data_IF_035661974988
#
_entry.id   IF_035661974988
#
_cell.length_a   1.000
_cell.length_b   1.000
_cell.length_c   1.000
_cell.angle_alpha   90.00
_cell.angle_beta   90.00
_cell.angle_gamma   90.00
#
_symmetry.space_group_name_H-M   'P 1'
#
loop_
_entity.id
_entity.type
_entity.pdbx_description
1 polymer ?
#
# COMPACT_ATOMS: atom_id res chain seq x y z
N UNK A 1 -44.49 55.28 -0.98
CA UNK A 1 -43.67 54.32 0.45
C UNK A 1 -42.86 53.37 -0.33
N UNK A 2 -41.98 53.59 -0.09
CA UNK A 2 -40.69 52.09 0.20
C UNK A 2 -40.53 51.63 1.31
N UNK A 3 -40.64 49.88 0.90
CA UNK A 3 -40.77 48.99 2.17
C UNK A 3 -39.23 48.28 1.93
N UNK A 4 -38.27 49.04 2.84
CA UNK A 4 -36.91 48.28 2.94
C UNK A 4 -36.81 46.75 4.13
N UNK A 5 -36.88 45.60 3.36
CA UNK A 5 -36.92 44.62 4.42
C UNK A 5 -35.33 44.28 4.63
N UNK A 6 -34.89 44.74 5.99
CA UNK A 6 -33.69 44.23 6.83
C UNK A 6 -33.35 42.98 7.12
N UNK A 7 -32.46 42.41 6.07
CA UNK A 7 -31.96 40.82 6.19
C UNK A 7 -30.76 40.53 6.97
N UNK A 8 -31.26 39.98 8.39
CA UNK A 8 -30.03 39.80 9.43
C UNK A 8 -29.48 38.83 9.20
N UNK A 9 -27.91 39.35 9.52
CA UNK A 9 -26.98 37.81 8.79
C UNK A 9 -27.29 37.21 10.17
N UNK A 10 -26.94 35.80 9.64
CA UNK A 10 -27.21 34.96 10.45
C UNK A 10 -25.36 34.80 11.16
N UNK A 11 -25.72 34.38 12.26
CA UNK A 11 -24.27 34.11 12.96
C UNK A 11 -23.48 33.11 12.55
N UNK A 12 -21.93 32.76 12.04
CA UNK A 12 -21.36 31.74 11.37
C UNK A 12 -20.90 30.80 12.91
N UNK A 13 -21.59 29.21 12.84
CA UNK A 13 -21.33 28.73 13.91
C UNK A 13 -19.85 28.38 13.67
N UNK A 14 -19.26 28.67 14.43
CA UNK A 14 -17.41 28.05 14.58
C UNK A 14 -17.70 26.77 14.82
N UNK A 15 -17.19 25.78 13.58
CA UNK A 15 -17.04 24.65 13.88
C UNK A 15 -15.71 24.63 14.96
N UNK A 16 -15.49 23.88 15.77
CA UNK A 16 -14.47 24.32 16.56
C UNK A 16 -13.83 22.40 16.66
N UNK A 17 -12.94 22.20 15.20
CA UNK A 17 -12.33 20.75 15.46
C UNK A 17 -11.73 20.30 16.74
N UNK A 18 -12.22 19.41 17.50
CA UNK A 18 -11.44 19.52 19.15
C UNK A 18 -10.65 17.95 18.41
N UNK A 19 -9.01 18.24 18.64
CA UNK A 19 -8.19 17.24 18.68
C UNK A 19 -7.89 16.80 19.67
N UNK A 20 -8.49 15.67 20.16
CA UNK A 20 -8.41 14.84 21.55
C UNK A 20 -9.16 13.40 22.12
N UNK A 21 -9.04 12.50 20.42
CA UNK A 21 -8.77 11.52 21.16
C UNK A 21 -8.22 11.21 22.79
N UNK A 22 -8.58 11.14 23.64
CA UNK A 22 -8.37 10.96 24.73
C UNK A 22 -9.60 9.83 24.91
N UNK A 23 -8.66 8.25 24.98
CA UNK A 23 -9.43 7.00 25.88
C UNK A 23 -9.03 6.80 26.92
N UNK A 24 -9.48 7.07 27.92
CA UNK A 24 -9.88 6.31 29.23
C UNK A 24 -10.55 5.07 29.67
N UNK A 25 -9.67 4.21 29.02
CA UNK A 25 -10.53 2.43 29.42
C UNK A 25 -9.56 2.23 30.61
N UNK A 26 -9.59 2.18 31.70
CA UNK A 26 -9.48 1.36 32.71
C UNK A 26 -11.17 0.25 32.97
N UNK A 27 -9.94 -0.62 32.51
CA UNK A 27 -10.88 -2.55 32.65
C UNK A 27 -10.03 -3.15 32.10
N UNK A 28 -8.71 -3.84 33.34
CA UNK A 28 -9.17 -5.70 34.25
C UNK A 28 -8.70 -5.93 32.89
N UNK A 29 -6.98 -6.16 32.61
CA UNK A 29 -6.68 -7.63 31.84
C UNK A 29 -5.14 -6.72 31.18
N UNK A 30 -4.01 -7.16 31.78
CA UNK A 30 -3.13 -6.27 31.30
C UNK A 30 -2.38 -6.63 30.11
N UNK A 31 -2.77 -5.91 28.67
CA UNK A 31 -1.99 -6.09 27.64
C UNK A 31 -1.97 -4.29 27.90
N UNK A 32 -1.29 -3.50 27.85
CA UNK A 32 -1.04 -2.26 27.89
C UNK A 32 -0.96 -1.90 26.03
N UNK A 33 -2.10 -2.15 25.11
CA UNK A 33 -1.86 -1.59 23.61
C UNK A 33 -1.83 -0.31 22.87
N UNK A 34 -0.43 -0.04 23.60
CA UNK A 34 0.53 0.93 23.07
C UNK A 34 0.67 1.33 21.69
N UNK A 35 0.14 2.55 21.22
CA UNK A 35 -0.22 2.45 19.61
C UNK A 35 1.12 1.96 19.23
N UNK A 36 1.41 1.31 18.08
CA UNK A 36 2.48 0.79 17.76
C UNK A 36 3.10 1.94 16.65
N UNK A 37 4.27 2.53 16.79
CA UNK A 37 4.12 3.81 15.92
C UNK A 37 4.54 2.93 14.57
N UNK A 38 4.24 3.14 13.60
CA UNK A 38 4.58 2.47 12.22
C UNK A 38 5.82 2.78 11.65
N UNK A 39 6.15 4.27 12.21
CA UNK A 39 7.78 4.70 11.38
C UNK A 39 9.11 4.93 12.21
N UNK A 40 8.90 3.38 13.18
CA UNK A 40 9.93 2.97 14.20
C UNK A 40 10.93 1.91 13.28
N UNK A 41 12.25 2.26 13.83
CA UNK A 41 12.67 1.11 13.37
C UNK A 41 12.51 -0.37 14.07
N UNK A 42 12.89 -1.37 13.40
CA UNK A 42 12.85 -2.65 13.79
C UNK A 42 13.75 -3.76 13.28
N UNK A 43 13.91 -4.73 14.65
CA UNK A 43 15.08 -5.41 13.65
C UNK A 43 14.20 -7.00 13.79
N UNK A 44 14.52 -7.63 12.35
CA UNK A 44 14.17 -8.87 11.64
C UNK A 44 14.89 -9.55 11.85
N UNK A 45 15.46 -9.98 12.30
CA UNK A 45 16.16 -11.34 12.80
C UNK A 45 17.87 -10.64 12.17
N UNK A 46 17.98 -11.39 11.26
CA UNK A 46 19.50 -10.85 10.39
C UNK A 46 19.69 -8.96 10.05
N UNK A 47 18.32 -8.66 9.56
CA UNK A 47 17.77 -7.36 9.16
C UNK A 47 17.67 -5.89 9.96
N UNK A 48 17.98 -4.96 9.79
CA UNK A 48 17.26 -3.91 10.62
C UNK A 48 17.01 -3.05 9.61
N UNK A 49 15.56 -2.76 9.76
CA UNK A 49 14.59 -2.06 9.44
C UNK A 49 14.22 -0.63 10.07
N UNK A 50 14.35 0.46 8.95
CA UNK A 50 13.72 1.76 9.53
C UNK A 50 12.46 2.26 9.77
N UNK A 51 11.78 1.25 9.24
CA UNK A 51 10.12 1.23 9.32
C UNK A 51 9.43 -0.03 9.73
N UNK A 52 8.19 0.26 9.43
CA UNK A 52 7.15 -1.18 9.63
C UNK A 52 6.77 -1.05 8.65
N UNK A 53 6.97 -0.24 7.81
CA UNK A 53 5.88 -0.52 6.10
C UNK A 53 6.90 -1.73 5.26
N UNK A 54 5.41 -2.31 4.93
CA UNK A 54 6.21 -3.65 4.09
C UNK A 54 5.56 -3.99 2.31
N UNK A 55 6.17 -4.02 1.93
CA UNK A 55 5.60 -4.09 0.18
C UNK A 55 4.97 -5.80 0.54
N UNK A 56 4.23 -5.93 0.34
CA UNK A 56 3.45 -6.99 0.13
C UNK A 56 3.69 -7.73 -1.08
N UNK A 57 4.00 -9.27 -1.38
CA UNK A 57 3.74 -9.73 -2.05
C UNK A 57 2.60 -9.66 -2.60
N UNK A 58 2.84 -9.01 -4.45
CA UNK A 58 1.59 -8.51 -5.66
C UNK A 58 1.96 -9.61 -6.77
N UNK A 59 1.40 -10.08 -7.30
CA UNK A 59 1.24 -11.07 -8.30
C UNK A 59 0.82 -10.23 -9.45
N UNK A 60 1.77 -9.33 -10.41
CA UNK A 60 1.04 -8.29 -10.95
C UNK A 60 0.79 -8.75 -13.18
N UNK A 61 1.43 -9.93 -13.04
CA UNK A 61 1.76 -10.75 -14.72
C UNK A 61 1.98 -9.84 -15.65
N UNK A 62 2.96 -9.32 -14.97
CA UNK A 62 4.19 -8.60 -15.88
C UNK A 62 4.76 -9.20 -16.97
N UNK A 63 5.49 -10.65 -16.61
CA UNK A 63 6.58 -11.21 -17.03
C UNK A 63 6.58 -11.73 -18.48
N UNK A 64 6.77 -11.70 -19.10
CA UNK A 64 7.02 -12.75 -20.64
C UNK A 64 8.05 -13.79 -19.77
N UNK A 65 7.01 -15.16 -20.73
CA UNK A 65 8.14 -15.87 -20.36
C UNK A 65 9.15 -16.39 -18.84
N UNK A 66 8.38 -16.11 -17.78
CA UNK A 66 8.75 -16.08 -16.68
C UNK A 66 10.06 -15.52 -16.56
N UNK A 67 10.19 -14.62 -17.34
CA UNK A 67 11.86 -13.79 -16.69
C UNK A 67 11.21 -12.21 -16.61
N UNK A 68 12.30 -11.62 -15.64
CA UNK A 68 12.37 -10.37 -15.31
C UNK A 68 12.58 -9.33 -16.22
N UNK A 69 11.36 -8.40 -16.59
CA UNK A 69 11.60 -7.14 -17.51
C UNK A 69 12.45 -6.19 -16.78
N UNK A 70 12.84 -4.85 -18.04
CA UNK A 70 13.59 -3.90 -17.27
C UNK A 70 12.25 -3.37 -16.50
N UNK A 71 10.98 -2.92 -17.01
CA UNK A 71 10.02 -2.26 -15.62
C UNK A 71 10.01 -3.19 -14.77
N UNK A 72 10.13 -4.73 -14.45
CA UNK A 72 10.16 -4.59 -13.00
C UNK A 72 10.95 -4.12 -12.33
N UNK A 73 12.48 -3.84 -12.69
CA UNK A 73 13.37 -3.11 -11.97
C UNK A 73 13.27 -1.92 -11.55
N UNK A 74 12.30 -0.91 -12.82
CA UNK A 74 11.92 0.44 -11.99
C UNK A 74 10.46 -0.05 -11.47
N UNK A 75 9.79 -0.31 -11.40
CA UNK A 75 8.83 -1.12 -10.42
C UNK A 75 9.30 -1.44 -8.93
N UNK A 76 10.27 -1.92 -8.36
CA UNK A 76 10.81 -2.41 -7.67
C UNK A 76 11.63 -1.06 -6.84
N UNK A 77 12.09 -0.27 -8.29
CA UNK A 77 13.30 0.89 -7.68
C UNK A 77 12.49 1.89 -6.91
N UNK A 78 10.82 2.13 -7.72
CA UNK A 78 10.08 3.47 -7.25
C UNK A 78 9.25 2.73 -6.17
N UNK A 79 9.60 1.73 -5.40
CA UNK A 79 8.76 1.37 -3.93
C UNK A 79 9.87 1.26 -2.80
N UNK A 80 11.22 0.97 -3.71
CA UNK A 80 12.03 0.96 -2.50
C UNK A 80 12.45 2.41 -1.42
N UNK A 81 12.27 1.98 -0.13
CA UNK A 81 12.80 3.15 0.78
C UNK A 81 13.92 3.12 1.73
N UNK A 82 15.00 3.36 2.42
CA UNK A 82 15.87 3.61 3.12
C UNK A 82 15.66 2.48 4.39
N UNK A 83 16.18 1.14 3.92
CA UNK A 83 15.89 -0.11 5.25
C UNK A 83 14.87 -0.16 5.31
N UNK A 84 13.71 -0.22 4.07
CA UNK A 84 12.10 -0.83 3.79
C UNK A 84 12.52 -2.36 3.61
N UNK A 85 11.95 -3.27 4.01
CA UNK A 85 11.71 -4.44 3.59
C UNK A 85 11.04 -4.45 2.48
N UNK A 86 11.01 -5.50 1.05
CA UNK A 86 10.37 -5.67 0.27
C UNK A 86 10.44 -6.95 -0.05
N UNK A 87 9.13 -7.96 -0.43
CA UNK A 87 8.50 -8.90 -0.80
C UNK A 87 7.85 -8.81 -2.17
N UNK A 88 8.76 -9.94 -3.10
CA UNK A 88 8.88 -9.90 -4.37
C UNK A 88 7.84 -10.51 -4.71
N UNK A 89 7.04 -10.70 -6.00
CA UNK A 89 5.92 -11.34 -6.89
C UNK A 89 6.24 -12.82 -6.66
N UNK A 90 4.82 -13.19 -6.48
CA UNK A 90 4.93 -14.96 -6.70
C UNK A 90 6.07 -15.25 -7.78
N UNK A 91 7.13 -16.11 -7.60
CA UNK A 91 7.76 -16.70 -8.73
C UNK A 91 7.85 -18.36 -8.92
N UNK A 92 7.40 -18.73 -10.04
CA UNK A 92 7.26 -20.08 -10.43
C UNK A 92 8.44 -20.85 -9.82
N UNK A 93 8.99 -22.25 -9.40
CA UNK A 93 9.94 -22.50 -9.09
C UNK A 93 10.48 -23.85 -10.06
N UNK A 94 9.19 -24.07 -10.61
CA UNK A 94 9.21 -25.25 -12.07
C UNK A 94 7.95 -24.62 -12.85
N UNK A 95 8.10 -25.43 -14.03
CA UNK A 95 7.38 -25.00 -14.83
C UNK A 95 6.07 -25.29 -14.84
N UNK A 96 5.71 -26.37 -13.75
CA UNK A 96 4.05 -26.92 -13.11
C UNK A 96 3.50 -26.31 -12.13
N UNK A 97 4.94 -25.40 -11.38
CA UNK A 97 4.62 -24.34 -10.71
C UNK A 97 3.15 -23.43 -10.87
N UNK A 98 3.20 -22.98 -11.87
CA UNK A 98 2.31 -21.68 -12.81
C UNK A 98 0.76 -22.15 -12.51
N UNK A 99 0.19 -21.55 -11.63
CA UNK A 99 -1.09 -21.71 -11.92
C UNK A 99 -1.68 -20.44 -12.68
N UNK A 100 -1.60 -19.38 -12.73
CA UNK A 100 -1.41 -18.30 -13.56
C UNK A 100 -0.93 -18.08 -14.96
N UNK A 101 -1.67 -18.73 -16.25
CA UNK A 101 -1.01 -18.55 -17.37
C UNK A 101 -0.42 -16.74 -17.74
N UNK A 102 0.52 -16.52 -17.29
CA UNK A 102 1.28 -15.23 -17.73
C UNK A 102 1.86 -15.12 -18.87
N UNK A 103 0.43 -15.12 -19.89
CA UNK A 103 0.71 -14.62 -21.12
C UNK A 103 1.32 -14.96 -22.65
N UNK A 104 1.23 -16.55 -22.08
CA UNK A 104 1.55 -17.43 -22.86
C UNK A 104 1.10 -17.19 -24.72
N UNK A 105 0.07 -16.83 -24.37
CA UNK A 105 -0.86 -16.82 -25.36
C UNK A 105 -0.92 -15.47 -26.84
N UNK A 106 0.02 -14.99 -26.80
CA UNK A 106 0.31 -14.22 -27.48
C UNK A 106 1.56 -14.42 -29.14
N UNK A 107 2.02 -15.78 -29.07
CA UNK A 107 2.68 -16.34 -29.87
C UNK A 107 1.88 -16.83 -31.37
N UNK A 108 0.80 -17.23 -30.88
CA UNK A 108 0.16 -18.43 -31.84
C UNK A 108 -0.85 -17.66 -33.26
N UNK A 109 -0.96 -16.10 -32.89
CA UNK A 109 -1.59 -15.25 -33.48
C UNK A 109 -0.53 -14.27 -34.92
N UNK A 110 0.73 -14.56 -34.47
CA UNK A 110 1.30 -13.80 -35.46
C UNK A 110 2.17 -14.82 -36.59
N UNK A 111 1.96 -16.23 -36.72
CA UNK A 111 2.84 -17.00 -37.36
C UNK A 111 2.06 -17.50 -38.42
N UNK A 112 1.01 -17.11 -38.87
CA UNK A 112 0.11 -17.50 -39.86
C UNK A 112 0.45 -16.67 -40.94
N UNK A 113 0.92 -15.63 -41.69
CA UNK A 113 0.88 -14.54 -42.48
C UNK A 113 2.67 -14.52 -43.12
N UNK A 114 2.71 -15.82 -43.70
CA UNK A 114 4.31 -15.98 -44.63
C UNK A 114 4.27 -16.67 -45.31
#
# INVERSE_FOLDING_TARGET
MKSYILRKKRPKKKVVIQPSFKQEMELGGALSVDPIPLLTPYKMGKFNLSHRVVLAPLTRQRFYQNAPQPHTCLYYSQRTSQGGFLIAESTGVSETSLGYTIMLLLSLFFTSNS
#
